data_IF_599938253946
#
_entry.id   IF_599938253946
#
_cell.length_a   1.000
_cell.length_b   1.000
_cell.length_c   1.000
_cell.angle_alpha   90.00
_cell.angle_beta   90.00
_cell.angle_gamma   90.00
#
_symmetry.space_group_name_H-M   'P 1'
#
loop_
_entity.id
_entity.type
_entity.pdbx_description
1 polymer ?
#
# COMPACT_ATOMS: atom_id res chain seq x y z
N UNK A 1 16.22 1.90 -68.15
CA UNK A 1 16.02 1.17 -66.71
C UNK A 1 15.48 2.16 -65.50
N UNK A 2 13.92 2.29 -65.76
CA UNK A 2 13.48 3.52 -65.03
C UNK A 2 12.54 2.95 -63.90
N UNK A 3 12.35 3.96 -62.35
CA UNK A 3 11.21 3.33 -61.22
C UNK A 3 10.98 2.26 -60.94
N UNK A 4 10.54 2.53 -59.18
CA UNK A 4 10.27 3.16 -58.48
C UNK A 4 10.34 3.08 -57.03
N UNK A 5 9.74 3.34 -56.03
CA UNK A 5 10.02 3.08 -54.32
C UNK A 5 8.28 2.85 -54.18
N UNK A 6 8.50 1.64 -53.30
CA UNK A 6 7.33 1.20 -52.32
C UNK A 6 7.79 1.88 -51.25
N UNK A 7 6.81 2.66 -50.88
CA UNK A 7 6.77 2.90 -49.31
C UNK A 7 5.33 1.85 -49.06
N UNK A 8 5.36 0.59 -47.74
CA UNK A 8 4.63 0.26 -47.53
C UNK A 8 4.43 1.19 -46.50
N UNK A 9 2.70 1.74 -46.64
CA UNK A 9 2.19 2.72 -45.47
C UNK A 9 1.30 1.85 -44.76
N UNK A 10 1.71 1.40 -43.66
CA UNK A 10 1.18 0.66 -42.65
C UNK A 10 -0.43 1.51 -42.05
N UNK A 11 -1.81 1.05 -42.86
CA UNK A 11 -2.75 1.79 -41.95
C UNK A 11 -2.86 2.10 -40.37
N UNK A 12 -2.50 3.23 -40.28
CA UNK A 12 -3.40 3.52 -39.19
C UNK A 12 -4.83 3.73 -38.74
N UNK A 13 -5.50 2.44 -38.63
CA UNK A 13 -6.90 2.28 -38.28
C UNK A 13 -7.69 3.38 -36.95
N UNK A 14 -8.14 4.79 -37.37
CA UNK A 14 -8.87 5.74 -36.40
C UNK A 14 -9.84 5.02 -35.28
N UNK A 15 -9.08 4.66 -34.31
CA UNK A 15 -10.19 4.78 -33.21
C UNK A 15 -11.28 5.55 -32.48
N UNK A 16 -12.21 5.82 -32.69
CA UNK A 16 -12.75 6.90 -32.82
C UNK A 16 -13.30 6.87 -31.33
N UNK A 17 -13.24 7.97 -30.62
CA UNK A 17 -13.38 8.15 -29.24
C UNK A 17 -14.79 8.24 -29.09
N UNK A 18 -14.96 7.04 -28.09
CA UNK A 18 -16.71 7.35 -27.86
C UNK A 18 -16.56 7.59 -26.10
N UNK A 19 -16.97 8.65 -26.00
CA UNK A 19 -17.22 8.97 -24.67
C UNK A 19 -17.06 8.18 -23.35
N UNK A 20 -15.62 8.12 -22.77
CA UNK A 20 -15.41 6.97 -21.76
C UNK A 20 -15.58 7.04 -20.46
N UNK A 21 -16.03 6.38 -20.26
CA UNK A 21 -16.45 6.17 -18.65
C UNK A 21 -15.32 5.74 -17.80
N UNK A 22 -14.63 6.44 -17.49
CA UNK A 22 -13.26 5.05 -16.68
C UNK A 22 -14.00 4.76 -15.55
N UNK A 23 -13.37 3.76 -15.75
CA UNK A 23 -13.64 2.43 -15.04
C UNK A 23 -13.17 2.30 -13.58
N UNK A 24 -13.48 2.18 -12.16
CA UNK A 24 -12.95 2.47 -10.95
C UNK A 24 -12.24 1.09 -11.12
N UNK A 25 -10.92 1.20 -10.34
CA UNK A 25 -10.31 0.29 -9.91
C UNK A 25 -10.84 -0.83 -9.23
N UNK A 26 -9.97 -2.11 -8.73
CA UNK A 26 -10.58 -2.62 -8.01
C UNK A 26 -11.02 -2.38 -6.37
N UNK A 27 -9.49 -1.60 -6.30
CA UNK A 27 -9.39 -0.88 -4.53
C UNK A 27 -10.88 0.33 -4.74
N UNK A 28 -11.12 0.68 -5.18
CA UNK A 28 -11.89 1.41 -5.49
C UNK A 28 -13.91 1.37 -5.70
N UNK A 29 -13.49 0.25 -6.08
CA UNK A 29 -15.22 -0.42 -5.94
C UNK A 29 -15.36 -1.12 -4.89
N UNK A 30 -14.55 -1.78 -3.77
CA UNK A 30 -14.47 -2.94 -2.86
C UNK A 30 -13.75 -2.14 -1.49
N UNK A 31 -13.41 -1.22 -1.48
CA UNK A 31 -12.72 -0.76 -0.23
C UNK A 31 -12.99 0.57 0.14
N UNK A 32 -13.33 0.93 1.52
CA UNK A 32 -13.79 2.45 1.53
C UNK A 32 -12.52 3.27 2.75
N UNK A 33 -12.26 3.91 2.39
CA UNK A 33 -10.86 4.66 3.14
C UNK A 33 -11.54 5.17 4.01
N UNK A 34 -10.88 5.35 5.54
CA UNK A 34 -10.94 5.95 6.75
C UNK A 34 -9.52 6.24 7.11
N UNK A 35 -8.95 7.56 7.77
CA UNK A 35 -8.42 8.33 8.20
C UNK A 35 -8.04 8.38 9.49
N UNK A 36 -7.07 7.90 10.18
CA UNK A 36 -6.29 8.19 11.45
C UNK A 36 -5.33 9.12 11.35
N UNK A 37 -5.66 10.25 12.05
CA UNK A 37 -4.87 11.63 12.35
C UNK A 37 -4.01 11.37 13.27
N UNK A 38 -2.55 11.82 12.84
CA UNK A 38 -1.44 12.37 14.27
C UNK A 38 -1.24 10.86 14.72
N UNK A 39 -1.22 9.42 13.72
CA UNK A 39 -1.39 8.37 14.55
C UNK A 39 0.13 8.33 15.71
N UNK A 40 -0.18 7.56 16.77
CA UNK A 40 0.31 8.09 18.06
C UNK A 40 0.71 8.98 18.42
N UNK A 41 0.17 10.04 18.20
CA UNK A 41 0.81 11.35 18.68
C UNK A 41 1.52 11.85 18.08
N UNK A 42 2.11 11.49 16.98
CA UNK A 42 3.13 11.65 15.84
C UNK A 42 2.34 12.93 15.11
N UNK A 43 2.72 13.84 14.84
CA UNK A 43 2.64 15.23 14.09
C UNK A 43 2.32 14.55 12.26
N UNK A 44 1.18 14.91 12.25
CA UNK A 44 1.06 14.55 10.29
C UNK A 44 1.49 13.15 9.70
N UNK A 45 1.69 12.41 10.60
CA UNK A 45 1.71 10.72 10.31
C UNK A 45 0.73 10.39 10.52
N UNK A 46 -0.13 10.62 9.23
CA UNK A 46 -1.89 10.19 9.26
C UNK A 46 -1.55 8.53 7.92
N UNK A 47 -2.44 8.04 8.44
CA UNK A 47 -2.94 6.57 8.09
C UNK A 47 -4.27 6.89 7.29
N UNK A 48 -3.59 5.94 6.09
CA UNK A 48 -5.08 5.88 5.34
C UNK A 48 -5.89 3.89 6.06
N UNK A 49 -6.77 4.13 6.26
CA UNK A 49 -7.05 2.53 6.39
C UNK A 49 -8.25 2.02 5.54
N UNK A 50 -8.48 1.55 4.17
CA UNK A 50 -8.95 0.56 3.35
C UNK A 50 -9.59 -0.25 3.86
N UNK A 51 -11.05 -0.44 4.03
CA UNK A 51 -11.66 -1.55 4.64
C UNK A 51 -12.33 -2.22 3.81
N UNK A 52 -12.71 -3.58 3.59
CA UNK A 52 -13.34 -4.27 2.75
C UNK A 52 -15.11 -4.57 3.76
N UNK A 53 -15.99 -4.88 2.45
CA UNK A 53 -17.01 -5.46 3.15
C UNK A 53 -16.75 -6.30 3.98
N UNK A 54 -16.04 -7.68 3.75
CA UNK A 54 -15.81 -9.05 5.07
C UNK A 54 -14.49 -8.55 6.11
N UNK A 55 -14.58 -7.25 5.95
CA UNK A 55 -13.80 -6.94 7.67
C UNK A 55 -12.12 -6.78 6.92
N UNK A 56 -11.73 -7.40 6.36
CA UNK A 56 -10.05 -6.93 5.79
C UNK A 56 -9.60 -5.63 5.62
N UNK A 57 -8.86 -4.92 6.28
CA UNK A 57 -8.27 -3.72 6.02
C UNK A 57 -6.98 -3.73 5.77
N UNK A 58 -6.66 -2.82 4.95
CA UNK A 58 -5.39 -2.57 4.06
C UNK A 58 -4.92 -1.31 4.79
N UNK A 59 -3.71 -1.24 5.71
CA UNK A 59 -3.34 -0.10 6.15
C UNK A 59 -1.91 0.54 5.03
N UNK A 60 -2.38 2.13 4.41
CA UNK A 60 -1.54 2.64 3.61
C UNK A 60 -0.83 3.97 4.56
N UNK A 61 -0.09 4.83 4.25
CA UNK A 61 0.56 5.99 4.46
C UNK A 61 -0.53 7.21 3.69
N UNK A 62 -1.37 7.96 4.14
CA UNK A 62 -2.59 9.02 4.39
C UNK A 62 -1.21 9.82 3.02
N UNK A 63 -2.11 10.85 2.11
CA UNK A 63 -1.54 11.57 1.08
C UNK A 63 -0.88 12.87 1.61
N UNK A 64 -1.38 12.86 3.16
CA UNK A 64 -1.21 13.82 4.24
C UNK A 64 0.73 13.54 4.75
N UNK A 65 0.44 12.22 4.93
CA UNK A 65 1.79 11.72 6.05
C UNK A 65 2.98 12.75 5.13
N UNK A 66 4.26 12.95 5.70
CA UNK A 66 5.37 13.23 5.34
C UNK A 66 6.23 12.78 4.38
N UNK A 67 6.40 11.49 4.57
CA UNK A 67 7.07 10.67 3.63
C UNK A 67 6.05 10.86 1.84
N UNK A 68 4.74 10.77 1.93
CA UNK A 68 4.57 10.51 0.72
C UNK A 68 4.30 12.12 0.28
N UNK A 69 3.44 13.34 1.45
CA UNK A 69 3.59 14.65 0.93
C UNK A 69 4.01 14.95 0.25
N UNK A 70 5.57 14.82 1.06
CA UNK A 70 6.77 15.77 0.65
C UNK A 70 7.79 14.59 -0.54
N UNK A 71 6.95 13.70 -0.73
CA UNK A 71 7.93 12.45 -1.98
C UNK A 71 9.01 12.17 -1.76
N UNK A 72 9.45 11.62 0.25
CA UNK A 72 10.73 11.26 0.21
C UNK A 72 11.49 10.09 -0.39
N UNK A 73 12.66 10.34 -0.54
CA UNK A 73 13.26 9.33 -1.20
C UNK A 73 13.75 8.43 -0.02
N UNK A 74 13.27 6.86 -0.34
CA UNK A 74 13.37 6.16 1.01
C UNK A 74 14.58 5.12 0.50
N UNK A 75 15.31 4.90 1.89
CA UNK A 75 16.49 4.19 1.63
C UNK A 75 16.12 2.65 1.83
N UNK A 76 15.28 2.32 2.97
CA UNK A 76 15.21 1.08 3.11
C UNK A 76 13.55 0.96 3.73
N UNK A 77 12.73 0.02 3.78
CA UNK A 77 11.76 -0.52 4.57
C UNK A 77 12.26 -1.75 5.44
N UNK A 78 11.94 -1.66 6.97
CA UNK A 78 12.30 -2.77 7.62
C UNK A 78 10.97 -3.64 8.58
N UNK A 79 10.43 -4.73 8.10
CA UNK A 79 9.06 -5.29 9.11
C UNK A 79 9.49 -6.05 10.35
N UNK A 80 11.41 -5.42 10.33
CA UNK A 80 11.57 -6.10 11.99
C UNK A 80 11.70 -4.79 12.84
N UNK A 81 10.48 -5.04 13.88
CA UNK A 81 10.38 -3.44 14.57
C UNK A 81 9.63 -4.36 15.82
N UNK A 82 10.28 -3.23 17.07
CA UNK A 82 10.14 -3.83 18.64
C UNK A 82 10.43 -5.18 19.22
N UNK A 83 11.35 -5.62 18.16
CA UNK A 83 12.30 -7.10 18.18
C UNK A 83 10.86 -8.21 17.73
N UNK A 84 9.89 -7.76 17.02
CA UNK A 84 9.02 -8.79 16.38
C UNK A 84 9.73 -8.49 14.58
N UNK A 85 9.17 -9.88 14.02
CA UNK A 85 9.71 -9.73 12.34
C UNK A 85 8.71 -10.36 11.90
N UNK A 86 8.11 -9.16 11.76
CA UNK A 86 6.42 -9.09 10.87
C UNK A 86 6.51 -10.11 9.49
N UNK A 87 7.61 -10.81 8.74
CA UNK A 87 7.77 -11.61 7.98
C UNK A 87 7.67 -12.78 8.56
N UNK A 88 7.80 -13.13 9.31
CA UNK A 88 8.11 -14.47 9.66
C UNK A 88 6.06 -14.67 10.58
N UNK A 89 5.57 -14.16 9.96
CA UNK A 89 4.11 -14.92 9.92
C UNK A 89 3.14 -15.79 9.79
N UNK A 90 3.14 -16.83 10.34
CA UNK A 90 2.68 -18.36 9.67
C UNK A 90 1.07 -18.13 10.19
N UNK A 91 0.72 -17.61 9.31
CA UNK A 91 -1.20 -17.46 9.35
C UNK A 91 -1.40 -18.51 8.72
N UNK A 92 -2.30 -19.24 9.14
CA UNK A 92 -3.33 -20.61 8.41
C UNK A 92 -4.69 -20.60 8.62
N UNK A 93 -5.28 -21.35 7.69
CA UNK A 93 -6.65 -21.96 7.87
C UNK A 93 -7.51 -20.57 8.39
N UNK A 94 -9.37 -20.95 8.48
CA UNK A 94 -10.24 -20.17 8.77
C UNK A 94 -10.11 -19.10 9.69
N UNK A 95 -9.52 -19.47 10.91
CA UNK A 95 -9.66 -18.43 11.99
C UNK A 95 -8.10 -17.87 12.04
N UNK A 96 -7.60 -18.18 10.97
CA UNK A 96 -6.04 -17.30 11.13
C UNK A 96 -4.99 -17.84 11.98
N UNK A 97 -4.93 -18.99 12.34
CA UNK A 97 -4.22 -19.36 13.07
C UNK A 97 -2.52 -19.19 12.97
N UNK A 98 -1.63 -18.77 14.04
CA UNK A 98 -0.60 -18.00 14.01
C UNK A 98 -0.42 -16.71 13.70
N UNK A 99 -1.21 -16.07 13.33
CA UNK A 99 -1.33 -14.75 12.72
C UNK A 99 -0.55 -13.57 14.35
N UNK A 100 0.14 -12.86 14.25
CA UNK A 100 0.61 -11.89 14.95
C UNK A 100 -1.12 -11.02 15.28
N UNK A 101 -0.62 -10.66 16.67
CA UNK A 101 -1.78 -9.84 16.92
C UNK A 101 -1.15 -8.39 16.94
N UNK A 102 -2.20 -7.83 16.83
CA UNK A 102 -1.78 -5.86 16.59
C UNK A 102 -2.95 -5.14 17.21
N UNK A 103 -2.49 -4.28 18.38
CA UNK A 103 -3.16 -3.21 18.89
C UNK A 103 -2.66 -1.82 17.45
N UNK A 104 -3.97 -1.15 18.17
CA UNK A 104 -3.92 0.14 17.51
C UNK A 104 -2.28 0.62 17.59
N UNK A 105 -1.43 0.87 18.59
CA UNK A 105 -0.07 1.32 18.60
C UNK A 105 1.18 0.13 18.94
N UNK A 106 0.63 -0.90 17.69
CA UNK A 106 1.41 -2.08 17.40
C UNK A 106 2.60 -1.12 16.04
N UNK A 107 3.79 -1.59 16.42
CA UNK A 107 4.37 -1.18 15.22
C UNK A 107 4.46 -2.21 14.44
N UNK A 108 3.95 -1.75 12.44
CA UNK A 108 4.42 -2.66 11.50
C UNK A 108 5.40 -2.69 10.86
N UNK A 109 5.93 -1.38 10.50
CA UNK A 109 7.57 -1.28 9.99
C UNK A 109 8.04 -0.08 9.82
N UNK A 110 9.32 0.36 9.64
CA UNK A 110 9.86 1.14 10.07
C UNK A 110 10.65 1.80 8.31
N UNK A 111 10.43 2.59 8.35
CA UNK A 111 10.61 3.49 6.95
C UNK A 111 12.19 4.42 7.30
N UNK A 112 13.20 4.27 6.78
CA UNK A 112 14.35 5.14 6.59
C UNK A 112 14.63 5.36 5.69
N UNK A 113 14.57 7.38 5.53
CA UNK A 113 14.60 7.80 3.92
C UNK A 113 15.78 8.41 4.27
N UNK A 114 16.58 8.75 2.53
CA UNK A 114 17.93 8.92 2.39
C UNK A 114 18.57 10.34 3.18
N UNK A 115 17.88 11.29 3.80
CA UNK A 115 18.00 12.55 4.40
C UNK A 115 18.27 12.20 5.79
N UNK A 116 18.12 10.89 6.23
CA UNK A 116 18.55 10.59 7.94
C UNK A 116 16.89 10.56 8.39
N UNK A 117 15.93 10.95 8.23
CA UNK A 117 14.64 10.60 9.01
C UNK A 117 14.22 9.52 8.96
N UNK A 118 13.32 9.44 10.08
CA UNK A 118 12.79 8.34 10.41
C UNK A 118 11.67 7.61 10.58
N UNK A 119 10.45 6.89 10.22
CA UNK A 119 8.80 6.48 10.43
C UNK A 119 8.83 5.84 10.92
N UNK A 120 8.07 5.13 11.74
CA UNK A 120 7.26 4.01 12.18
C UNK A 120 5.90 4.18 12.02
N UNK A 121 5.52 3.12 10.92
CA UNK A 121 4.05 3.26 10.85
C UNK A 121 3.90 2.01 11.68
N UNK A 122 2.40 2.37 12.27
CA UNK A 122 1.52 1.83 13.31
C UNK A 122 0.77 1.19 12.54
N UNK A 123 -0.37 0.27 13.65
CA UNK A 123 -1.09 -0.46 13.02
C UNK A 123 -2.66 0.35 12.99
N UNK A 124 -2.49 1.32 13.71
CA UNK A 124 -3.91 2.39 14.38
C UNK A 124 -5.09 1.14 14.28
N UNK A 125 -5.15 0.43 14.07
CA UNK A 125 -6.33 -0.45 14.47
C UNK A 125 -6.08 -1.44 14.93
N UNK A 126 -7.22 -2.31 15.88
CA UNK A 126 -6.75 -3.56 16.08
C UNK A 126 -7.22 -4.72 15.17
N UNK A 127 -6.32 -5.86 15.30
CA UNK A 127 -6.05 -6.79 14.82
C UNK A 127 -5.17 -8.00 14.43
N UNK A 128 -5.21 -8.63 13.40
CA UNK A 128 -4.72 -10.16 13.01
C UNK A 128 -3.69 -9.55 11.70
N UNK A 129 -2.75 -9.50 11.90
CA UNK A 129 -1.85 -9.10 10.72
C UNK A 129 -1.73 -10.54 10.02
N UNK A 130 -2.27 -10.43 8.79
CA UNK A 130 -2.13 -11.66 7.57
C UNK A 130 -0.71 -11.45 6.85
N UNK A 131 -0.98 -10.58 6.14
CA UNK A 131 0.13 -10.83 5.23
C UNK A 131 1.14 -9.07 5.05
N UNK A 132 2.20 -9.00 5.19
CA UNK A 132 3.00 -7.59 4.64
C UNK A 132 3.79 -7.53 3.49
N UNK A 133 3.27 -6.43 2.82
CA UNK A 133 4.17 -6.35 1.12
C UNK A 133 5.63 -6.38 1.29
N UNK A 134 6.00 -7.73 1.18
CA UNK A 134 7.53 -7.76 1.10
C UNK A 134 7.98 -7.10 -0.09
N UNK A 135 7.79 -6.97 -1.44
CA UNK A 135 8.10 -6.33 -2.11
C UNK A 135 8.04 -4.58 -2.19
N UNK A 136 7.87 -4.27 -0.30
CA UNK A 136 8.52 -2.75 0.05
C UNK A 136 9.97 -3.44 0.04
N UNK A 137 10.58 -3.96 0.42
CA UNK A 137 11.95 -4.20 0.79
C UNK A 137 12.83 -4.02 -0.07
N UNK A 138 12.18 -4.73 -1.41
CA UNK A 138 13.13 -4.87 -2.42
C UNK A 138 13.29 -3.42 -3.63
N UNK A 139 11.96 -2.70 -3.24
CA UNK A 139 11.42 -1.68 -4.08
C UNK A 139 10.45 -0.63 -2.80
N UNK A 140 11.62 0.12 -2.56
CA UNK A 140 10.68 1.27 -0.90
C UNK A 140 9.62 2.52 -1.48
N UNK A 141 10.32 2.86 -2.48
CA UNK A 141 9.53 3.40 -3.66
C UNK A 141 7.81 3.14 -4.07
N UNK A 142 7.58 1.78 -4.01
CA UNK A 142 6.23 1.53 -4.21
C UNK A 142 4.88 2.36 -3.51
N UNK A 143 5.63 2.68 -1.67
CA UNK A 143 4.86 2.48 -0.86
C UNK A 143 3.91 4.28 -1.32
N UNK A 144 5.02 5.29 -2.38
CA UNK A 144 4.94 6.44 -2.57
C UNK A 144 3.74 6.39 -3.62
N UNK A 145 2.94 5.06 -4.40
CA UNK A 145 2.06 5.19 -5.69
C UNK A 145 0.62 5.02 -5.31
N UNK A 146 0.15 5.81 -5.43
CA UNK A 146 -1.70 6.23 -5.21
C UNK A 146 -2.03 4.69 -6.37
N UNK A 147 -1.37 4.23 -7.25
CA UNK A 147 -1.64 2.93 -7.67
C UNK A 147 -1.95 1.28 -7.28
N UNK A 148 -0.42 1.73 -6.38
CA UNK A 148 -0.02 0.46 -5.90
C UNK A 148 -0.13 0.80 -4.21
N UNK A 149 -1.23 0.46 -3.35
CA UNK A 149 -1.45 0.86 -1.98
C UNK A 149 -0.85 -0.45 -1.87
N UNK A 150 0.41 -0.29 -1.04
CA UNK A 150 0.35 -1.43 0.42
C UNK A 150 1.87 -0.76 1.10
N UNK A 151 1.07 -0.49 2.51
CA UNK A 151 2.22 -1.01 3.29
C UNK A 151 1.21 -2.23 3.87
N UNK A 152 1.57 -3.63 3.29
CA UNK A 152 0.83 -4.81 3.11
C UNK A 152 0.14 -4.84 4.96
N UNK A 153 -0.48 -4.79 5.40
CA UNK A 153 -1.23 -5.11 6.48
C UNK A 153 -3.16 -6.00 6.71
N UNK A 154 -2.89 -6.55 5.57
CA UNK A 154 -4.25 -7.34 5.83
C UNK A 154 -4.77 -7.36 7.47
N UNK A 155 -5.70 -6.14 8.08
CA UNK A 155 -5.48 -6.54 9.32
C UNK A 155 -7.45 -7.31 9.28
N UNK A 156 -7.60 -8.50 9.81
CA UNK A 156 -9.04 -9.32 10.38
C UNK A 156 -8.98 -8.72 11.40
N UNK A 157 -10.31 -7.77 11.29
CA UNK A 157 -10.86 -7.50 13.04
C UNK A 157 -11.38 -9.58 13.62
N UNK A 158 -10.82 -9.79 13.94
CA UNK A 158 -11.91 -10.57 15.13
C UNK A 158 -13.13 -10.28 15.45
N UNK A 159 -14.19 -11.63 14.69
CA UNK A 159 -15.84 -11.22 15.14
C UNK A 159 -15.88 -11.15 16.03
N UNK A 160 -17.24 -10.15 15.95
CA UNK A 160 -17.34 -9.13 17.38
C UNK A 160 -16.87 -9.51 18.87
#
# INVERSE_FOLDING_TARGET
>A
METDKDHVTNAQSEYKTVTGKTHLSVVERYYKPKYILDCQANEDEDLCILTHSNRICIITLASTHPVVRDQKTIKQISFKVGGIDRLNNKVSGKGKRGAQELNAGSPICKIACVDGEEFTVYSGIKGQLIEVNECLIQNPNLILKKDQETVGTQIMSGVP
#
